data_IF_251106392126
#
_entry.id   IF_251106392126
#
_cell.length_a   1.000
_cell.length_b   1.000
_cell.length_c   1.000
_cell.angle_alpha   90.00
_cell.angle_beta   90.00
_cell.angle_gamma   90.00
#
_symmetry.space_group_name_H-M   'P 1'
#
loop_
_entity.id
_entity.type
_entity.pdbx_description
1 polymer ?
#
# COMPACT_ATOMS: atom_id res chain seq x y z
N UNK A 1 -6.62 -7.87 13.55
CA UNK A 1 -5.70 -8.89 14.33
C UNK A 1 -5.79 -9.34 15.65
N UNK A 2 -6.98 -8.99 16.50
CA UNK A 2 -7.18 -9.42 17.90
C UNK A 2 -8.15 -10.63 17.29
N UNK A 3 -8.77 -11.11 16.46
CA UNK A 3 -9.46 -12.18 15.99
C UNK A 3 -8.80 -13.14 15.30
N UNK A 4 -7.57 -13.14 15.18
CA UNK A 4 -6.61 -14.25 14.33
C UNK A 4 -6.37 -15.38 15.40
N UNK A 5 -6.07 -15.15 16.86
CA UNK A 5 -5.97 -15.85 17.36
C UNK A 5 -6.84 -17.35 17.56
N UNK A 6 -8.15 -16.62 17.54
CA UNK A 6 -9.49 -17.39 17.61
C UNK A 6 -10.14 -17.73 16.60
N UNK A 7 -9.54 -17.34 15.33
CA UNK A 7 -10.06 -18.19 13.81
C UNK A 7 -8.87 -19.46 13.78
N UNK A 8 -8.02 -19.43 14.47
CA UNK A 8 -6.52 -20.19 14.19
C UNK A 8 -7.56 -21.65 15.73
N UNK A 9 -8.01 -21.44 16.37
CA UNK A 9 -8.46 -21.76 17.61
C UNK A 9 -9.73 -22.70 17.14
N UNK A 10 -10.77 -22.06 16.06
CA UNK A 10 -11.69 -22.98 15.83
C UNK A 10 -11.58 -23.47 14.80
N UNK A 11 -10.35 -23.34 14.01
CA UNK A 11 -10.27 -23.95 12.94
C UNK A 11 -9.60 -25.62 13.40
N UNK A 12 -8.64 -25.33 13.97
CA UNK A 12 -7.93 -26.31 15.58
C UNK A 12 -9.30 -27.21 15.55
N UNK A 13 -10.15 -26.94 16.37
CA UNK A 13 -11.05 -27.46 16.41
C UNK A 13 -12.27 -28.31 15.64
N UNK A 14 -12.31 -27.28 14.47
CA UNK A 14 -12.99 -28.30 13.24
C UNK A 14 -12.06 -29.47 12.87
N UNK A 15 -10.92 -29.27 12.63
CA UNK A 15 -9.48 -30.10 12.22
C UNK A 15 -9.56 -31.62 12.77
N UNK A 16 -9.80 -31.28 14.32
CA UNK A 16 -10.03 -32.67 15.30
C UNK A 16 -10.97 -33.72 15.01
N UNK A 17 -12.06 -32.79 14.70
CA UNK A 17 -13.72 -33.69 14.36
C UNK A 17 -14.00 -33.12 16.21
N UNK A 18 -13.81 -32.01 16.67
CA UNK A 18 -13.92 -31.63 18.05
C UNK A 18 -15.87 -31.26 17.73
N UNK A 19 -16.77 -30.99 16.84
CA UNK A 19 -17.94 -30.47 16.47
C UNK A 19 -18.63 -31.54 16.13
N UNK A 20 -19.61 -31.98 16.38
CA UNK A 20 -20.60 -33.48 16.26
C UNK A 20 -21.35 -33.42 14.71
N UNK A 21 -21.06 -32.16 14.16
CA UNK A 21 -21.37 -32.27 12.63
C UNK A 21 -20.45 -31.66 11.16
N UNK A 22 -19.38 -32.42 11.72
CA UNK A 22 -18.53 -31.60 10.52
C UNK A 22 -18.42 -33.17 9.69
N UNK A 23 -18.68 -32.78 8.17
CA UNK A 23 -18.27 -34.16 7.49
C UNK A 23 -17.06 -33.98 6.54
N UNK A 24 -16.23 -34.99 6.21
CA UNK A 24 -15.04 -35.72 6.11
C UNK A 24 -14.50 -34.54 5.26
N UNK A 25 -14.61 -33.64 4.32
CA UNK A 25 -14.44 -32.98 3.46
C UNK A 25 -14.56 -31.53 4.52
N UNK A 26 -15.13 -30.78 5.08
CA UNK A 26 -14.76 -29.98 6.01
C UNK A 26 -13.86 -29.93 6.90
N UNK A 27 -13.54 -31.11 7.46
CA UNK A 27 -11.98 -31.57 8.24
C UNK A 27 -10.74 -31.40 7.33
N UNK A 28 -11.08 -32.14 5.96
CA UNK A 28 -9.78 -31.73 5.33
C UNK A 28 -9.55 -30.44 4.87
N UNK A 29 -10.61 -29.56 4.60
CA UNK A 29 -10.33 -28.34 4.35
C UNK A 29 -10.21 -27.41 5.49
N UNK A 30 -10.59 -28.01 6.44
CA UNK A 30 -10.09 -26.84 7.97
C UNK A 30 -8.19 -27.63 8.39
N UNK A 31 -8.17 -28.55 8.19
CA UNK A 31 -6.70 -29.14 8.00
C UNK A 31 -5.83 -28.08 7.25
N UNK A 32 -6.26 -28.61 5.72
CA UNK A 32 -5.46 -27.35 4.91
C UNK A 32 -5.45 -25.97 5.09
N UNK A 33 -6.67 -25.37 5.44
CA UNK A 33 -6.44 -23.95 5.63
C UNK A 33 -5.94 -23.60 6.74
N UNK A 34 -5.76 -24.96 8.09
CA UNK A 34 -5.00 -24.34 9.35
C UNK A 34 -3.23 -24.30 9.04
N UNK A 35 -3.36 -25.40 7.98
CA UNK A 35 -1.45 -25.44 8.19
C UNK A 35 -1.00 -24.16 7.35
N UNK A 36 -2.33 -23.54 5.94
CA UNK A 36 -1.43 -22.29 5.59
C UNK A 36 -1.82 -21.01 6.52
N UNK A 37 -2.78 -20.78 7.55
CA UNK A 37 -2.90 -19.95 8.15
C UNK A 37 -1.94 -19.81 8.98
N UNK A 38 -1.43 -20.73 9.76
CA UNK A 38 -0.20 -20.95 10.87
C UNK A 38 1.12 -20.90 10.54
N UNK A 39 1.53 -20.75 9.25
CA UNK A 39 2.99 -20.54 8.53
C UNK A 39 3.12 -19.28 9.26
N UNK A 40 4.61 -18.84 9.22
CA UNK A 40 4.82 -17.62 9.70
C UNK A 40 4.55 -16.75 8.70
N UNK A 41 5.37 -16.77 7.32
CA UNK A 41 4.77 -15.79 6.35
C UNK A 41 3.39 -15.55 6.22
N UNK A 42 2.33 -16.32 6.58
CA UNK A 42 1.30 -16.08 6.55
C UNK A 42 0.59 -14.70 7.46
N UNK A 43 1.58 -14.94 8.74
CA UNK A 43 1.24 -14.24 9.67
C UNK A 43 1.87 -12.74 9.50
N UNK A 44 3.46 -12.89 9.20
CA UNK A 44 3.56 -11.74 8.53
C UNK A 44 3.34 -10.84 7.70
N UNK A 45 2.50 -11.77 6.51
CA UNK A 45 1.63 -11.18 5.28
C UNK A 45 0.43 -10.33 5.86
N UNK A 46 -0.31 -10.78 6.74
CA UNK A 46 -1.52 -10.54 7.57
C UNK A 46 -1.00 -9.41 8.61
N UNK A 47 -0.09 -8.90 9.34
CA UNK A 47 0.20 -7.58 9.85
C UNK A 47 0.62 -6.80 8.80
N UNK A 48 1.18 -7.11 7.46
CA UNK A 48 1.96 -6.51 6.55
C UNK A 48 0.44 -5.85 5.90
N UNK A 49 -0.28 -7.07 5.63
CA UNK A 49 -1.72 -6.06 5.14
C UNK A 49 -2.63 -5.39 5.92
N UNK A 50 -2.62 -5.71 7.25
CA UNK A 50 -3.37 -4.97 8.42
C UNK A 50 -2.59 -3.55 8.31
N UNK A 51 -1.34 -2.96 8.48
CA UNK A 51 -0.74 -1.87 8.02
C UNK A 51 -1.29 -0.87 6.90
N UNK A 52 -0.70 -1.58 5.94
CA UNK A 52 -1.43 -1.12 3.83
C UNK A 52 -2.42 -0.81 4.00
N UNK A 53 -3.66 -1.43 4.56
CA UNK A 53 -4.99 -1.07 4.73
C UNK A 53 -5.28 -0.06 5.36
N UNK A 54 -4.79 -0.20 6.31
CA UNK A 54 -5.02 1.37 7.56
C UNK A 54 -4.22 2.41 7.15
N UNK A 55 -3.38 2.42 6.41
CA UNK A 55 -3.05 3.55 5.26
C UNK A 55 -3.79 4.07 4.09
N UNK A 56 -4.17 3.01 3.42
CA UNK A 56 -5.13 3.15 2.57
C UNK A 56 -6.24 3.29 2.82
N UNK A 57 -7.01 3.52 3.88
CA UNK A 57 -8.41 3.38 4.68
C UNK A 57 -8.55 4.41 4.96
N UNK A 58 -7.71 5.37 5.18
CA UNK A 58 -8.03 6.97 5.27
C UNK A 58 -8.03 7.66 4.19
N UNK A 59 -7.34 7.22 3.01
CA UNK A 59 -7.78 8.24 1.53
C UNK A 59 -8.92 7.26 1.37
N UNK A 60 -9.12 6.26 1.16
CA UNK A 60 -10.69 5.96 0.48
C UNK A 60 -11.91 6.36 1.48
N UNK A 61 -11.76 6.51 2.37
CA UNK A 61 -12.54 7.36 3.31
C UNK A 61 -13.01 9.01 2.77
N UNK A 62 -11.66 9.22 2.60
CA UNK A 62 -11.84 10.88 2.38
C UNK A 62 -12.40 10.84 0.68
N UNK A 63 -11.69 9.99 -0.13
CA UNK A 63 -12.18 9.88 -1.49
C UNK A 63 -14.13 9.60 -1.92
N UNK A 64 -14.29 8.88 -0.56
CA UNK A 64 -15.74 8.78 -0.76
C UNK A 64 -16.57 9.73 -0.13
N UNK A 65 -16.22 10.73 0.26
CA UNK A 65 -16.97 11.69 0.90
C UNK A 65 -17.85 12.51 -0.11
N UNK A 66 -18.79 13.68 0.51
CA UNK A 66 -19.98 14.00 -0.59
C UNK A 66 -19.35 15.00 -0.94
N UNK A 67 -18.07 15.72 -0.06
CA UNK A 67 -17.34 17.51 -0.01
C UNK A 67 -15.91 17.27 -0.25
N UNK A 68 -15.67 16.91 -1.49
CA UNK A 68 -14.43 16.37 -1.92
C UNK A 68 -13.69 17.53 -2.01
N UNK A 69 -12.86 18.29 -1.82
CA UNK A 69 -11.69 18.89 -2.15
C UNK A 69 -10.95 18.77 -2.95
N UNK A 70 -10.17 18.93 -4.15
CA UNK A 70 -9.36 18.00 -4.87
C UNK A 70 -7.54 18.84 -4.54
N UNK A 71 -7.59 19.69 -4.18
CA UNK A 71 -5.95 19.77 -3.72
C UNK A 71 -5.97 19.23 -2.61
N UNK A 72 -7.00 18.77 -1.67
CA UNK A 72 -6.44 18.27 -0.41
C UNK A 72 -6.63 16.45 -0.63
N UNK A 73 -7.46 16.15 -1.73
CA UNK A 73 -7.22 15.01 -1.85
C UNK A 73 -6.12 14.64 -2.62
N UNK A 74 -5.61 15.28 -3.04
CA UNK A 74 -4.26 15.16 -4.05
C UNK A 74 -3.07 15.12 -3.18
N UNK A 75 -3.28 15.81 -2.12
CA UNK A 75 -2.66 15.79 -1.19
C UNK A 75 -2.13 14.58 -0.45
N UNK A 76 -3.21 14.34 0.24
CA UNK A 76 -3.64 12.76 0.61
C UNK A 76 -3.37 11.44 0.03
N UNK A 77 -3.70 11.63 -1.57
CA UNK A 77 -3.15 10.63 -2.27
C UNK A 77 -1.44 10.49 -2.49
N UNK A 78 -0.46 11.48 -2.19
CA UNK A 78 0.86 11.87 -2.51
C UNK A 78 1.32 11.64 -0.97
N UNK A 79 0.84 11.74 -0.37
CA UNK A 79 1.17 11.26 1.49
C UNK A 79 1.22 9.96 1.49
N UNK A 80 0.19 9.30 1.10
CA UNK A 80 0.01 8.11 1.08
C UNK A 80 0.84 6.86 0.20
N UNK A 81 0.97 7.94 -1.11
CA UNK A 81 2.37 6.93 -1.74
C UNK A 81 3.73 7.35 -1.40
N UNK A 82 3.93 8.07 -0.76
CA UNK A 82 5.06 8.45 0.69
C UNK A 82 4.74 7.43 1.30
N UNK A 83 4.59 7.23 2.11
CA UNK A 83 4.25 6.54 3.10
C UNK A 83 4.14 4.82 2.83
N UNK A 84 3.55 4.66 1.48
CA UNK A 84 3.84 3.83 0.86
C UNK A 84 5.06 3.19 0.62
N UNK A 85 5.75 4.00 -0.17
CA UNK A 85 7.16 4.08 -0.46
C UNK A 85 8.21 3.70 0.47
N UNK A 86 7.75 4.35 1.90
CA UNK A 86 8.91 4.18 2.73
C UNK A 86 8.72 2.79 3.62
N UNK A 87 7.67 2.11 3.66
CA UNK A 87 7.76 0.61 3.80
C UNK A 87 8.42 -0.20 3.08
N UNK A 88 9.43 0.24 2.10
CA UNK A 88 10.43 -0.01 1.27
C UNK A 88 11.97 -0.17 2.05
N UNK A 89 11.71 -0.41 3.23
CA UNK A 89 13.00 0.18 4.02
C UNK A 89 13.41 -1.36 5.43
N UNK A 90 14.47 -1.48 5.90
CA UNK A 90 14.78 -2.61 6.76
C UNK A 90 13.95 -2.33 8.16
N UNK A 91 13.80 -1.18 8.63
CA UNK A 91 13.63 -1.52 9.77
C UNK A 91 12.00 -1.76 9.84
N UNK A 92 11.32 -1.21 9.02
CA UNK A 92 10.29 -1.31 8.40
C UNK A 92 9.76 -2.86 8.65
N UNK A 93 10.01 -3.29 7.75
CA UNK A 93 10.58 -5.14 7.46
C UNK A 93 10.70 -5.50 9.27
N UNK A 94 11.52 -5.30 9.52
CA UNK A 94 12.07 -5.47 11.22
C UNK A 94 10.92 -5.69 12.30
N UNK A 95 10.16 -4.28 11.82
CA UNK A 95 9.33 -3.85 12.68
C UNK A 95 7.83 -4.66 12.98
N UNK A 96 7.23 -4.78 11.26
CA UNK A 96 6.24 -6.61 10.78
C UNK A 96 6.51 -7.43 11.52
N UNK A 97 7.90 -7.80 11.25
CA UNK A 97 8.50 -9.16 11.76
C UNK A 97 8.32 -9.11 12.85
N UNK A 98 8.54 -7.83 14.01
CA UNK A 98 8.18 -8.00 15.41
C UNK A 98 6.92 -8.60 15.74
N UNK A 99 6.29 -7.90 15.06
CA UNK A 99 4.76 -7.37 15.24
C UNK A 99 3.89 -9.48 14.69
N UNK A 100 4.69 -10.06 13.68
CA UNK A 100 4.22 -11.27 13.75
C UNK A 100 4.47 -12.09 14.42
N UNK A 101 5.55 -11.92 15.15
CA UNK A 101 6.28 -12.88 16.01
C UNK A 101 5.44 -12.90 17.37
N UNK A 102 5.11 -12.05 17.69
CA UNK A 102 3.89 -11.12 19.04
C UNK A 102 2.44 -11.86 18.39
N UNK A 103 2.24 -11.68 17.16
CA UNK A 103 0.56 -12.74 17.23
C UNK A 103 0.99 -13.77 16.75
N UNK A 104 2.00 -14.70 16.27
CA UNK A 104 2.32 -15.80 15.90
C UNK A 104 2.10 -16.68 17.70
N UNK A 105 3.09 -16.02 18.56
CA UNK A 105 2.91 -16.45 20.18
C UNK A 105 2.13 -16.44 20.62
N UNK A 106 1.02 -15.68 20.51
CA UNK A 106 -0.73 -15.27 20.52
C UNK A 106 -1.60 -16.96 20.54
N UNK A 107 -0.44 -17.22 19.06
CA UNK A 107 -1.61 -18.29 18.19
C UNK A 107 -0.66 -19.74 18.43
N UNK A 108 0.23 -19.17 19.05
CA UNK A 108 1.10 -20.91 19.16
C UNK A 108 0.30 -22.12 19.88
N UNK A 109 -0.58 -22.05 21.02
CA UNK A 109 -1.29 -23.38 21.37
C UNK A 109 -2.29 -24.14 20.03
N UNK A 110 -2.71 -22.88 18.92
CA UNK A 110 -2.75 -23.46 17.82
C UNK A 110 -2.02 -23.81 16.47
N UNK A 111 -0.99 -24.28 17.00
CA UNK A 111 0.34 -24.50 15.76
C UNK A 111 1.18 -23.56 15.05
N UNK A 112 0.73 -22.37 15.68
CA UNK A 112 1.13 -21.13 14.37
C UNK A 112 2.80 -20.94 14.73
N UNK A 113 3.34 -21.12 13.42
CA UNK A 113 4.64 -20.96 13.85
C UNK A 113 5.42 -19.50 14.05
N UNK A 114 7.09 -19.48 14.14
CA UNK A 114 7.74 -18.86 14.97
C UNK A 114 8.65 -18.25 13.88
N UNK A 115 9.16 -19.04 12.68
CA UNK A 115 10.13 -19.20 11.84
C UNK A 115 9.45 -19.18 10.05
N UNK A 116 10.68 -18.63 9.51
CA UNK A 116 10.24 -18.99 8.09
C UNK A 116 10.46 -20.39 7.50
N UNK A 117 9.70 -20.80 6.37
CA UNK A 117 9.66 -22.37 5.99
C UNK A 117 11.03 -22.45 5.05
N UNK A 118 11.56 -23.33 5.60
CA UNK A 118 12.50 -23.64 4.38
C UNK A 118 11.90 -24.77 3.39
N UNK A 119 11.24 -24.00 2.73
CA UNK A 119 11.30 -24.68 1.05
C UNK A 119 12.27 -25.11 0.56
N UNK A 120 12.28 -26.59 -0.13
CA UNK A 120 13.38 -27.12 -0.57
C UNK A 120 13.48 -26.11 -1.85
N UNK A 121 14.77 -26.15 -2.18
CA UNK A 121 15.33 -25.21 -3.22
C UNK A 121 15.48 -25.67 -4.44
N UNK A 122 14.56 -25.90 -5.28
CA UNK A 122 14.43 -26.73 -6.84
C UNK A 122 15.42 -26.40 -7.06
N UNK A 123 16.57 -27.20 -7.61
CA UNK A 123 17.90 -26.46 -8.24
C UNK A 123 17.37 -26.75 -9.45
N UNK A 124 17.89 -25.52 -10.41
CA UNK A 124 17.59 -25.03 -11.84
C UNK A 124 18.04 -26.27 -12.31
N UNK A 125 17.96 -26.99 -13.55
CA UNK A 125 19.18 -28.13 -14.20
C UNK A 125 19.59 -26.90 -15.02
N UNK A 126 21.14 -27.10 -14.76
CA UNK A 126 22.13 -25.61 -15.66
C UNK A 126 22.23 -26.22 -16.55
N UNK A 127 22.09 -25.47 -18.11
CA UNK A 127 22.97 -25.90 -19.07
C UNK A 127 24.31 -25.33 -18.96
N UNK A 128 25.58 -26.52 -19.44
CA UNK A 128 26.59 -26.87 -19.28
C UNK A 128 27.66 -25.63 -19.58
N UNK A 129 26.53 -24.21 -19.87
CA UNK A 129 27.79 -23.00 -20.33
C UNK A 129 26.92 -21.59 -19.39
N UNK A 130 26.53 -21.93 -18.57
CA UNK A 130 26.04 -20.62 -17.35
C UNK A 130 26.85 -20.37 -16.44
N UNK A 131 27.48 -19.33 -16.28
CA UNK A 131 28.92 -19.40 -15.38
C UNK A 131 28.38 -18.15 -13.98
N UNK A 132 26.99 -17.85 -14.60
CA UNK A 132 26.86 -16.73 -13.78
C UNK A 132 25.77 -17.60 -12.08
N UNK A 133 26.86 -17.70 -11.07
CA UNK A 133 26.69 -18.10 -9.80
C UNK A 133 26.18 -16.67 -9.29
N UNK A 134 24.54 -17.01 -9.59
CA UNK A 134 23.38 -16.08 -8.85
C UNK A 134 23.66 -16.85 -7.70
N UNK A 135 24.39 -15.82 -6.33
CA UNK A 135 24.15 -16.48 -5.09
C UNK A 135 22.79 -16.45 -4.78
N UNK A 136 22.41 -18.03 -4.17
CA UNK A 136 20.86 -18.15 -3.81
C UNK A 136 21.49 -17.69 -2.74
N UNK A 137 20.09 -16.76 -2.27
CA UNK A 137 20.10 -16.13 -0.96
C UNK A 137 19.72 -17.07 -0.12
N UNK A 138 20.94 -18.05 0.88
CA UNK A 138 20.88 -19.05 1.40
C UNK A 138 19.68 -19.08 3.27
N UNK A 139 19.86 -17.32 3.50
CA UNK A 139 19.35 -16.81 4.29
C UNK A 139 17.39 -16.76 3.86
N UNK A 140 16.84 -17.87 4.48
CA UNK A 140 15.58 -17.91 4.41
C UNK A 140 14.70 -16.55 5.23
N UNK A 141 14.96 -15.38 5.81
CA UNK A 141 14.57 -14.57 6.04
C UNK A 141 14.89 -13.23 5.04
N UNK A 142 16.20 -13.47 4.55
CA UNK A 142 16.51 -12.76 3.32
C UNK A 142 15.65 -12.72 1.96
N UNK A 143 15.41 -13.98 1.82
CA UNK A 143 14.90 -14.01 0.62
C UNK A 143 13.29 -14.05 0.78
N UNK A 144 12.79 -14.20 1.71
CA UNK A 144 11.50 -13.71 1.92
C UNK A 144 11.26 -11.78 1.76
N UNK A 145 12.55 -11.32 2.59
CA UNK A 145 12.35 -9.94 2.05
C UNK A 145 12.55 -9.11 1.03
N UNK A 146 13.55 -9.98 0.48
CA UNK A 146 13.33 -9.81 -1.26
C UNK A 146 12.33 -9.97 -1.99
N UNK A 147 12.23 -11.15 -2.28
CA UNK A 147 11.15 -11.86 -3.16
C UNK A 147 9.86 -11.78 -2.91
N UNK A 148 9.55 -11.44 -1.85
CA UNK A 148 7.87 -11.44 -1.18
C UNK A 148 7.70 -10.08 -1.12
N UNK A 149 8.53 -9.42 0.69
CA UNK A 149 7.98 -8.46 1.21
C UNK A 149 8.47 -7.02 -0.30
N UNK A 150 9.74 -7.03 -0.51
CA UNK A 150 9.74 -5.97 -1.19
C UNK A 150 9.31 -5.47 -2.97
N UNK A 151 9.08 -7.16 -3.20
CA UNK A 151 8.26 -7.36 -4.59
C UNK A 151 6.82 -6.63 -4.40
N UNK A 152 6.17 -7.21 -2.98
CA UNK A 152 4.55 -6.41 -2.63
C UNK A 152 4.48 -4.99 -2.56
N UNK A 153 5.69 -4.35 -2.05
CA UNK A 153 5.81 -2.83 -1.80
C UNK A 153 5.74 -2.39 -3.26
N UNK A 154 6.35 -2.72 -3.89
CA UNK A 154 6.75 -2.04 -5.21
C UNK A 154 5.53 -2.31 -6.07
N UNK A 155 5.27 -3.32 -5.78
CA UNK A 155 3.53 -3.86 -6.95
C UNK A 155 2.68 -3.04 -6.32
N UNK A 156 2.70 -2.80 -5.12
CA UNK A 156 1.17 -1.72 -4.62
C UNK A 156 1.55 -0.62 -4.73
N UNK A 157 3.02 -0.14 -4.46
CA UNK A 157 3.22 1.55 -4.56
C UNK A 157 3.00 1.74 -6.15
N UNK A 158 3.50 0.73 -7.07
CA UNK A 158 3.17 1.37 -8.81
C UNK A 158 1.39 0.99 -9.20
N UNK A 159 0.83 0.15 -8.45
CA UNK A 159 -0.66 0.48 -8.40
C UNK A 159 -1.29 1.54 -8.51
N UNK A 160 -0.60 1.67 -6.61
CA UNK A 160 -1.69 3.19 -6.45
C UNK A 160 -1.20 4.36 -7.40
N UNK A 161 0.38 4.13 -7.33
CA UNK A 161 0.74 5.76 -8.09
C UNK A 161 0.10 5.55 -9.36
N UNK A 162 -0.22 4.72 -10.58
CA UNK A 162 -0.51 4.76 -11.88
C UNK A 162 -2.18 4.80 -11.82
N UNK A 163 -2.78 4.27 -10.85
CA UNK A 163 -4.27 4.77 -10.81
C UNK A 163 -4.24 6.00 -10.84
N UNK A 164 -3.44 6.74 -9.48
CA UNK A 164 -4.11 8.27 -9.73
C UNK A 164 -2.80 8.57 -10.35
N UNK A 165 -2.04 8.76 -11.49
CA UNK A 165 -1.34 9.35 -12.29
C UNK A 165 -2.02 10.41 -13.15
N UNK A 166 -3.56 10.07 -13.94
CA UNK A 166 -4.14 10.89 -14.63
C UNK A 166 -4.61 11.76 -13.53
N UNK A 167 -5.19 11.46 -12.49
CA UNK A 167 -6.15 12.19 -11.39
C UNK A 167 -4.99 13.85 -10.84
N UNK A 168 -4.01 13.38 -10.62
CA UNK A 168 -3.02 14.24 -10.31
C UNK A 168 -2.71 15.42 -10.94
N UNK A 169 -2.39 14.12 -12.61
CA UNK A 169 -1.57 15.60 -14.05
C UNK A 169 -2.91 16.16 -14.19
N UNK A 170 -4.53 15.98 -14.05
CA UNK A 170 -5.85 16.78 -13.96
C UNK A 170 -5.61 17.94 -13.07
N UNK A 171 -5.49 17.71 -11.78
CA UNK A 171 -6.14 18.27 -10.90
C UNK A 171 -4.23 19.57 -10.50
N UNK A 172 -3.33 18.79 -10.63
CA UNK A 172 -2.16 19.91 -10.77
C UNK A 172 -2.32 21.18 -11.91
N UNK A 173 -2.93 21.25 -12.63
CA UNK A 173 -3.88 22.31 -13.72
C UNK A 173 -4.37 23.67 -12.54
N UNK A 174 -4.96 22.97 -11.40
CA UNK A 174 -5.67 24.08 -11.03
C UNK A 174 -5.21 24.44 -9.35
N UNK A 175 -3.79 23.72 -9.17
CA UNK A 175 -2.98 24.39 -8.04
C UNK A 175 -2.46 25.74 -8.06
N UNK A 176 -2.49 26.43 -9.41
CA UNK A 176 -2.43 27.67 -9.05
C UNK A 176 -3.80 28.40 -8.08
N UNK A 177 -4.59 28.12 -7.92
CA UNK A 177 -5.99 28.44 -7.55
C UNK A 177 -5.98 28.14 -6.06
N UNK A 178 -4.71 27.37 -5.62
CA UNK A 178 -5.02 27.22 -3.89
C UNK A 178 -4.58 28.30 -3.09
N UNK A 179 -5.12 28.88 -3.15
CA UNK A 179 -4.51 30.15 -1.83
C UNK A 179 -3.24 29.86 -0.95
N UNK A 180 -2.72 28.68 -0.72
CA UNK A 180 -1.69 28.24 0.10
C UNK A 180 -0.29 28.98 -0.98
N UNK A 181 -0.68 28.98 -2.15
CA UNK A 181 0.76 29.27 -3.39
C UNK A 181 0.28 30.87 -3.05
N UNK A 182 -0.49 31.54 -2.52
CA UNK A 182 -0.53 32.93 -2.49
C UNK A 182 0.93 33.53 -1.98
N UNK A 183 1.52 32.68 -1.35
CA UNK A 183 1.95 33.62 -0.44
C UNK A 183 3.42 33.86 -0.82
N UNK A 184 3.86 32.72 -1.52
CA UNK A 184 5.39 32.82 -2.30
C UNK A 184 5.52 33.51 -3.29
N UNK A 185 5.75 34.63 -3.21
CA UNK A 185 5.86 35.91 -3.73
C UNK A 185 7.73 35.89 -4.34
N UNK A 186 7.92 34.91 -4.86
CA UNK A 186 9.39 34.60 -5.69
C UNK A 186 8.44 33.87 -7.13
N UNK A 187 7.06 33.74 -7.34
CA UNK A 187 6.83 32.67 -8.07
C UNK A 187 5.32 33.59 -9.12
N UNK A 188 5.58 34.93 -8.70
CA UNK A 188 4.05 35.87 -9.42
C UNK A 188 4.14 35.88 -10.90
N UNK A 189 5.60 35.37 -11.74
CA UNK A 189 5.38 35.40 -12.89
C UNK A 189 5.14 33.75 -13.59
N UNK A 190 5.24 32.44 -13.13
CA UNK A 190 4.98 31.68 -13.00
C UNK A 190 3.33 31.64 -12.53
N UNK A 191 2.73 31.99 -12.07
CA UNK A 191 1.39 31.90 -11.31
C UNK A 191 0.77 32.55 -12.83
N UNK A 192 0.76 33.59 -13.50
CA UNK A 192 0.32 34.39 -14.08
C UNK A 192 0.22 33.20 -15.65
N UNK A 193 1.63 32.44 -15.93
CA UNK A 193 1.87 31.64 -16.78
C UNK A 193 0.30 30.31 -16.95
N UNK A 194 0.31 30.12 -15.61
CA UNK A 194 -0.25 28.55 -14.91
C UNK A 194 -1.61 28.91 -15.25
N UNK A 195 -2.10 30.35 -14.96
CA UNK A 195 -3.43 30.76 -15.36
C UNK A 195 -3.98 30.80 -16.28
N UNK A 196 -2.97 31.25 -16.94
CA UNK A 196 -3.43 31.25 -18.84
C UNK A 196 -3.71 29.90 -19.46
N UNK A 197 -2.68 28.92 -18.86
CA UNK A 197 -2.88 27.90 -19.50
C UNK A 197 -3.82 26.64 -19.20
N UNK A 198 -3.99 27.12 -17.85
CA UNK A 198 -5.73 26.51 -17.29
C UNK A 198 -6.66 27.05 -17.95
N UNK A 199 -6.39 28.16 -18.51
CA UNK A 199 -7.80 28.74 -19.16
C UNK A 199 -7.45 28.44 -20.53
N UNK A 200 -6.45 28.46 -21.34
CA UNK A 200 -6.49 27.10 -22.23
C UNK A 200 -7.22 25.96 -22.40
N UNK A 201 -7.36 24.81 -21.62
CA UNK A 201 -7.79 24.01 -21.16
C UNK A 201 -9.23 24.24 -21.52
N UNK A 202 -9.78 25.32 -20.66
CA UNK A 202 -11.17 25.27 -20.82
C UNK A 202 -11.45 26.65 -21.76
N UNK A 203 -11.45 26.88 -22.61
CA UNK A 203 -10.93 27.96 -23.84
C UNK A 203 -12.79 28.28 -24.26
N UNK A 204 -13.70 27.40 -24.44
CA UNK A 204 -14.91 27.02 -24.48
C UNK A 204 -15.75 27.79 -23.27
N UNK A 205 -15.10 27.91 -21.78
CA UNK A 205 -15.52 28.60 -21.48
C UNK A 205 -15.15 29.70 -20.42
N UNK A 206 -13.78 29.72 -20.63
CA UNK A 206 -13.33 30.92 -19.95
C UNK A 206 -12.71 31.82 -20.86
N UNK A 207 -12.67 33.23 -20.75
CA UNK A 207 -11.93 33.76 -21.38
C UNK A 207 -10.66 34.22 -21.24
N UNK A 208 -9.48 33.97 -21.95
CA UNK A 208 -8.13 33.93 -21.92
C UNK A 208 -7.28 35.31 -21.83
N UNK A 209 -7.93 35.99 -21.85
CA UNK A 209 -7.39 37.54 -21.91
C UNK A 209 -7.64 37.72 -20.56
N UNK A 210 -8.95 37.97 -19.65
CA UNK A 210 -9.42 38.43 -18.37
C UNK A 210 -8.96 37.66 -17.61
N UNK A 211 -8.97 36.38 -17.33
CA UNK A 211 -8.20 35.53 -16.02
C UNK A 211 -7.03 36.00 -15.74
N UNK A 212 -6.38 36.71 -16.75
CA UNK A 212 -5.06 36.90 -15.62
C UNK A 212 -5.23 38.10 -14.52
N UNK A 213 -5.88 38.88 -15.29
CA UNK A 213 -6.45 40.24 -14.24
C UNK A 213 -7.28 39.62 -13.20
N UNK A 214 -8.17 38.93 -13.54
CA UNK A 214 -9.21 38.54 -12.50
C UNK A 214 -8.23 37.53 -11.51
N UNK A 215 -7.19 37.10 -12.01
CA UNK A 215 -6.43 36.27 -11.33
C UNK A 215 -5.90 37.02 -10.23
N UNK A 216 -5.18 37.60 -10.51
CA UNK A 216 -4.11 39.40 -9.67
C UNK A 216 -4.77 39.70 -8.60
N UNK A 217 -6.51 40.28 -9.25
CA UNK A 217 -7.69 40.14 -8.13
C UNK A 217 -7.44 39.82 -6.59
N UNK A 218 -8.08 38.32 -7.33
CA UNK A 218 -8.49 36.99 -6.39
C UNK A 218 -6.83 37.28 -5.68
N UNK A 219 -5.66 37.32 -5.99
CA UNK A 219 -4.82 36.99 -5.15
C UNK A 219 -4.47 38.01 -4.13
N UNK A 220 -5.26 39.08 -4.28
CA UNK A 220 -5.02 40.69 -3.63
C UNK A 220 -6.19 40.51 -2.46
N UNK A 221 -7.21 39.38 -2.59
CA UNK A 221 -8.34 39.43 -2.10
C UNK A 221 -8.06 38.43 -0.69
N UNK A 222 -7.10 37.10 -1.15
CA UNK A 222 -6.63 36.03 -0.48
C UNK A 222 -5.33 36.12 0.25
N UNK A 223 -4.50 37.27 0.49
CA UNK A 223 -3.26 37.89 0.94
C UNK A 223 -3.41 38.64 2.12
#
# INVERSE_FOLDING_TARGET
>A
MSSFPAICKALRRIARGDLTNCTGAALAEAKGLLATVTTFEFIFLLCFWNKVLNLVFRLSNYLQGSKIDLITATHLINACCLELSELRDEQEFSSIERDAKQLAQKAQKAGAETKYTCKRIRRVKRFYDERVADESLTDMREKFKVETFFCLVDTFFQQISNRFSDFRQHVNKFFVLDPKQFYDDDNVNSGNTAIVKLAEVYKNDVCCTDIASKYRSFKLVYK
#
